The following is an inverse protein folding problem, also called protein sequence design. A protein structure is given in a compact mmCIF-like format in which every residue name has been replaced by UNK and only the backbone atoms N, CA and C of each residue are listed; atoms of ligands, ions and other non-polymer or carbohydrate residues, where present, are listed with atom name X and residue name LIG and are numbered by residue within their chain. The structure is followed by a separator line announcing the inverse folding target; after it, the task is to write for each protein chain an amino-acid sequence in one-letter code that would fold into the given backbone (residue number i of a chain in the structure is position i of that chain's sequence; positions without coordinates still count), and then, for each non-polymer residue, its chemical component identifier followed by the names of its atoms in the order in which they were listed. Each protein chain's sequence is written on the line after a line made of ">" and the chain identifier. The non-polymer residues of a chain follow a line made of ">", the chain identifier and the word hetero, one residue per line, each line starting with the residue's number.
data_IF_046040593887
#
_entry.id   IF_046040593887
#
_cell.length_a   1.000
_cell.length_b   1.000
_cell.length_c   1.000
_cell.angle_alpha   90.00
_cell.angle_beta   90.00
_cell.angle_gamma   90.00
#
_symmetry.space_group_name_H-M   'P 1'
#
loop_
_entity.id
_entity.type
_entity.pdbx_description
1 polymer ?
#
# COMPACT_ATOMS: atom_id res chain seq x y z
N UNK A 1 5.06 9.18 2.03
CA UNK A 1 6.35 8.74 2.38
C UNK A 1 6.66 7.68 0.89
N UNK A 2 8.04 8.68 0.60
CA UNK A 2 8.36 7.71 -0.91
C UNK A 2 10.08 7.46 -0.72
N UNK A 3 10.10 6.42 -1.02
CA UNK A 3 11.32 5.66 -1.39
C UNK A 3 11.58 6.25 -3.06
N UNK A 4 13.14 7.21 -2.55
CA UNK A 4 13.29 7.67 -4.10
C UNK A 4 14.76 7.06 -5.04
N UNK A 5 15.15 7.35 -5.77
CA UNK A 5 16.37 6.95 -6.13
C UNK A 5 17.64 7.33 -5.66
N UNK A 6 18.44 7.12 -5.75
CA UNK A 6 19.54 7.43 -4.84
C UNK A 6 20.43 8.10 -5.78
N UNK A 7 20.43 7.99 -6.96
CA UNK A 7 21.10 8.81 -8.01
C UNK A 7 19.89 10.17 -8.29
N UNK A 8 20.70 10.98 -8.03
CA UNK A 8 19.67 12.48 -8.41
C UNK A 8 19.27 12.58 -9.13
N UNK A 9 19.62 12.45 -10.79
CA UNK A 9 18.89 12.44 -11.76
C UNK A 9 17.64 11.45 -11.76
N UNK A 10 17.55 10.21 -11.50
CA UNK A 10 16.83 9.33 -11.61
C UNK A 10 15.50 9.67 -10.39
N UNK A 11 15.86 10.69 -9.16
CA UNK A 11 15.09 11.07 -8.39
C UNK A 11 14.23 11.93 -8.63
N UNK A 12 15.31 13.42 -9.48
CA UNK A 12 14.28 14.88 -9.75
C UNK A 12 13.64 14.08 -10.83
N UNK A 13 14.21 12.89 -11.84
CA UNK A 13 12.99 12.72 -12.54
C UNK A 13 11.36 12.10 -12.07
N UNK A 14 12.09 11.48 -10.96
CA UNK A 14 10.94 10.70 -10.46
C UNK A 14 9.37 11.80 -9.51
N UNK A 15 9.94 12.98 -9.57
CA UNK A 15 9.86 13.62 -8.54
C UNK A 15 8.44 14.61 -9.91
N UNK A 16 9.28 14.80 -10.79
CA UNK A 16 8.84 15.83 -12.30
C UNK A 16 7.57 14.79 -12.54
N UNK A 17 8.04 13.29 -12.67
CA UNK A 17 6.39 12.59 -13.23
C UNK A 17 5.43 12.09 -12.48
N UNK A 18 6.17 12.71 -10.38
CA UNK A 18 5.11 12.69 -9.91
C UNK A 18 4.10 14.10 -9.74
N UNK A 19 4.63 15.26 -10.00
CA UNK A 19 4.27 16.42 -9.70
C UNK A 19 3.26 16.23 -11.44
N UNK A 20 3.78 16.10 -12.82
CA UNK A 20 3.12 15.92 -13.72
C UNK A 20 1.35 15.19 -13.17
N UNK A 21 1.79 13.87 -13.21
CA UNK A 21 0.57 12.70 -12.48
C UNK A 21 -0.61 13.57 -11.67
N UNK A 22 -0.06 14.17 -10.97
CA UNK A 22 -0.75 15.22 -9.52
C UNK A 22 -1.79 16.44 -10.03
N UNK A 23 -1.10 17.04 -10.83
CA UNK A 23 -1.65 18.39 -11.78
C UNK A 23 -2.35 18.04 -12.76
N UNK A 24 -2.23 16.71 -13.49
CA UNK A 24 -3.31 16.37 -14.52
C UNK A 24 -4.81 15.94 -13.76
N UNK A 25 -4.65 15.12 -12.47
CA UNK A 25 -5.71 14.92 -11.65
C UNK A 25 -6.67 16.29 -11.41
N UNK A 26 -5.44 17.28 -10.98
CA UNK A 26 -6.10 18.50 -10.15
C UNK A 26 -5.45 18.70 -8.84
N UNK A 27 -4.46 17.74 -8.27
CA UNK A 27 -3.83 18.38 -7.16
C UNK A 27 -2.69 19.63 -7.52
N UNK A 28 -1.96 19.81 -6.08
CA UNK A 28 -1.18 21.31 -6.29
C UNK A 28 -0.17 20.90 -5.01
N UNK A 29 1.21 20.40 -5.83
CA UNK A 29 2.54 19.74 -4.88
C UNK A 29 2.61 21.44 -4.05
N UNK A 30 2.57 21.01 -2.69
CA UNK A 30 2.78 21.96 -2.06
C UNK A 30 5.04 22.14 -1.86
N UNK A 31 4.82 20.74 -1.83
CA UNK A 31 6.80 20.78 -1.45
C UNK A 31 6.99 19.13 -1.29
N UNK A 32 8.34 18.98 -1.53
CA UNK A 32 9.16 17.55 -0.93
C UNK A 32 9.97 18.30 0.08
N UNK A 33 10.28 17.17 1.23
CA UNK A 33 10.49 17.24 2.52
C UNK A 33 11.79 15.98 2.44
N UNK A 34 12.87 16.30 2.47
CA UNK A 34 13.80 15.49 2.75
C UNK A 34 13.76 15.12 3.97
N UNK A 35 13.46 13.51 4.61
CA UNK A 35 13.14 13.43 5.83
C UNK A 35 14.13 12.87 6.60
N UNK A 36 14.92 13.84 7.48
CA UNK A 36 16.36 13.21 8.26
C UNK A 36 15.99 11.99 8.60
N UNK A 37 17.22 11.53 8.37
CA UNK A 37 17.30 9.84 8.95
C UNK A 37 18.93 9.87 9.27
N UNK A 38 19.35 8.76 10.45
CA UNK A 38 20.59 8.48 10.69
C UNK A 38 20.80 7.05 10.37
N UNK A 39 21.72 6.82 9.83
CA UNK A 39 22.03 5.22 9.16
C UNK A 39 23.52 5.21 10.01
N UNK A 40 23.83 5.52 10.79
CA UNK A 40 25.24 4.98 11.61
C UNK A 40 24.99 3.97 11.85
N UNK A 41 24.02 3.12 12.56
CA UNK A 41 23.73 1.88 13.12
C UNK A 41 23.58 0.75 12.13
N UNK A 42 23.36 1.09 10.63
CA UNK A 42 23.17 -0.01 10.27
C UNK A 42 24.03 -0.34 9.80
N UNK A 43 23.91 -2.21 9.49
CA UNK A 43 24.47 -2.67 8.85
C UNK A 43 24.58 -2.94 7.11
N UNK A 44 25.75 -3.14 6.72
CA UNK A 44 26.43 -2.67 4.94
C UNK A 44 25.11 -2.71 4.65
N UNK A 45 24.57 -4.01 4.39
CA UNK A 45 23.46 -4.54 3.71
C UNK A 45 22.29 -3.79 3.71
N UNK A 46 21.91 -2.86 4.60
CA UNK A 46 21.03 -2.07 4.53
C UNK A 46 21.51 -1.27 4.32
N UNK A 47 22.21 -0.39 4.62
CA UNK A 47 22.97 0.77 3.49
C UNK A 47 22.90 0.75 1.82
N UNK A 48 23.75 -0.45 1.22
CA UNK A 48 23.86 -0.92 0.21
C UNK A 48 22.39 -0.78 -0.26
N UNK A 49 21.32 -0.90 0.17
CA UNK A 49 20.02 -0.72 -0.51
C UNK A 49 19.17 0.26 0.42
N UNK A 50 19.80 1.40 0.57
CA UNK A 50 19.11 2.69 1.29
C UNK A 50 18.25 3.72 0.31
N UNK A 51 17.22 3.60 0.14
CA UNK A 51 16.54 4.96 -0.72
C UNK A 51 16.64 6.47 0.03
N UNK A 52 16.45 7.16 -1.13
CA UNK A 52 16.57 8.50 -0.49
C UNK A 52 14.90 8.53 0.16
N UNK A 53 14.43 9.07 1.24
CA UNK A 53 13.56 9.23 1.58
C UNK A 53 12.76 10.59 1.37
N UNK A 54 12.06 10.89 0.75
CA UNK A 54 11.22 11.81 0.86
C UNK A 54 9.76 11.82 1.16
N UNK A 55 9.23 13.11 1.78
CA UNK A 55 7.54 12.99 1.84
C UNK A 55 7.00 14.16 1.31
N UNK A 56 5.81 14.13 0.14
CA UNK A 56 5.23 14.81 -0.65
C UNK A 56 4.17 15.29 0.16
N UNK A 57 3.75 16.90 0.21
CA UNK A 57 3.02 17.29 0.60
C UNK A 57 2.30 18.00 -0.73
N UNK A 58 0.84 17.92 -0.80
CA UNK A 58 -0.07 18.11 -2.03
C UNK A 58 -1.49 18.10 -1.21
N UNK A 59 -2.32 19.35 -2.10
CA UNK A 59 -3.68 19.44 -2.00
C UNK A 59 -4.58 18.65 -2.40
N UNK A 60 -5.57 18.70 -1.67
CA UNK A 60 -6.96 17.61 -2.44
C UNK A 60 -7.42 18.20 -3.60
N UNK A 61 -7.94 17.53 -4.40
CA UNK A 61 -8.18 18.49 -6.08
C UNK A 61 -9.53 18.33 -5.95
N UNK A 62 -10.01 19.74 -6.07
CA UNK A 62 -11.20 20.11 -6.36
C UNK A 62 -12.20 19.62 -7.55
N UNK A 63 -11.54 19.07 -8.70
CA UNK A 63 -12.13 18.15 -9.87
C UNK A 63 -12.31 17.14 -9.66
N UNK A 64 -12.26 16.48 -8.44
CA UNK A 64 -12.42 15.06 -8.13
C UNK A 64 -14.00 14.87 -7.54
N UNK A 65 -15.01 14.00 -7.67
CA UNK A 65 -16.13 14.23 -6.30
C UNK A 65 -15.46 13.14 -5.53
N UNK A 66 -14.76 11.95 -5.66
CA UNK A 66 -14.27 11.01 -4.91
C UNK A 66 -13.52 11.79 -3.74
N UNK A 67 -13.83 11.01 -2.43
CA UNK A 67 -13.04 11.56 -1.34
C UNK A 67 -11.86 11.57 -2.07
N UNK A 68 -11.05 12.52 -0.81
CA UNK A 68 -9.52 12.43 -0.81
C UNK A 68 -8.78 11.26 -0.50
N UNK A 69 -9.20 10.03 0.17
CA UNK A 69 -8.06 9.24 -0.04
C UNK A 69 -8.09 8.35 -1.26
N UNK A 70 -9.80 8.17 -1.81
CA UNK A 70 -9.48 7.71 -3.10
C UNK A 70 -9.11 8.61 -3.88
N UNK A 71 -8.64 9.67 -4.22
CA UNK A 71 -8.12 10.79 -5.16
C UNK A 71 -6.37 10.15 -5.25
N UNK A 72 -6.41 9.91 -3.85
CA UNK A 72 -4.45 9.63 -2.92
C UNK A 72 -4.32 8.52 -3.73
N UNK A 73 -5.48 7.22 -3.49
CA UNK A 73 -4.96 6.42 -4.26
C UNK A 73 -5.12 6.00 -5.67
N UNK A 74 -5.99 7.04 -6.30
CA UNK A 74 -5.69 6.92 -7.82
C UNK A 74 -4.59 7.38 -8.02
N UNK A 75 -3.51 8.91 -7.61
CA UNK A 75 -2.71 9.14 -7.74
C UNK A 75 -1.60 8.16 -7.48
N UNK A 76 -1.87 7.63 -6.65
CA UNK A 76 -0.38 6.68 -5.47
C UNK A 76 -0.23 5.42 -7.05
N UNK A 77 -1.58 5.41 -7.90
CA UNK A 77 -1.60 3.90 -8.36
C UNK A 77 -0.65 4.67 -10.24
N UNK A 78 -1.55 5.55 -10.48
CA UNK A 78 -1.22 6.31 -11.43
C UNK A 78 0.35 6.58 -11.46
N UNK A 79 0.52 7.33 -10.65
CA UNK A 79 2.16 7.65 -10.41
C UNK A 79 3.18 6.69 -10.69
N UNK A 80 2.60 5.69 -10.05
CA UNK A 80 3.65 4.45 -10.05
C UNK A 80 4.02 4.02 -11.66
N UNK A 81 2.51 3.64 -11.83
CA UNK A 81 2.89 3.56 -13.73
C UNK A 81 3.75 4.59 -14.18
N UNK A 82 3.36 5.82 -14.01
CA UNK A 82 3.71 6.55 -15.16
C UNK A 82 5.49 7.05 -14.45
N UNK A 83 6.01 6.67 -13.99
CA UNK A 83 7.22 7.17 -13.20
C UNK A 83 8.16 5.60 -13.54
N UNK A 84 7.68 4.43 -13.64
CA UNK A 84 8.03 3.16 -13.85
C UNK A 84 8.19 3.39 -15.09
N UNK A 85 7.26 3.69 -15.70
CA UNK A 85 7.93 3.80 -17.60
C UNK A 85 8.65 5.22 -17.78
N UNK A 86 8.95 6.25 -17.01
CA UNK A 86 9.39 7.30 -17.33
C UNK A 86 11.51 6.82 -16.85
N UNK A 87 11.34 5.93 -15.84
CA UNK A 87 12.72 5.41 -15.69
C UNK A 87 13.14 4.30 -16.40
N UNK A 88 12.16 3.46 -17.23
CA UNK A 88 12.48 2.43 -17.86
C UNK A 88 12.88 1.26 -16.90
N UNK A 89 12.10 1.32 -15.55
CA UNK A 89 11.80 0.00 -14.90
C UNK A 89 10.88 -0.58 -15.46
N UNK A 90 12.14 -2.15 -15.70
CA UNK A 90 11.55 -3.21 -16.29
C UNK A 90 10.05 -3.69 -14.79
N UNK A 91 9.37 -4.49 -16.06
CA UNK A 91 8.24 -4.99 -14.83
C UNK A 91 8.74 -6.16 -14.31
N UNK A 92 9.01 -5.92 -12.96
CA UNK A 92 9.94 -7.91 -12.54
C UNK A 92 11.04 -7.56 -11.96
N UNK A 93 11.74 -5.82 -12.33
CA UNK A 93 12.75 -5.06 -11.27
C UNK A 93 12.99 -4.95 -10.41
N UNK A 94 14.46 -4.43 -10.32
CA UNK A 94 14.52 -4.27 -8.80
C UNK A 94 13.87 -2.35 -8.91
N UNK A 95 13.62 -2.28 -7.08
CA UNK A 95 12.90 -1.40 -6.98
C UNK A 95 13.26 -0.03 -6.52
N UNK A 96 13.38 0.93 -7.33
CA UNK A 96 14.25 2.24 -7.50
C UNK A 96 13.36 3.00 -6.68
N UNK A 97 12.26 3.12 -6.75
CA UNK A 97 10.65 3.71 -6.19
C UNK A 97 9.60 2.71 -5.86
N UNK A 98 9.13 3.29 -4.64
CA UNK A 98 8.54 2.94 -3.47
C UNK A 98 7.47 4.03 -2.98
N UNK A 99 6.25 3.98 -3.13
CA UNK A 99 5.51 4.85 -2.06
C UNK A 99 4.91 3.70 -1.04
N UNK A 100 5.61 4.14 0.17
CA UNK A 100 5.17 3.50 1.48
C UNK A 100 3.93 4.05 1.82
N UNK A 101 3.36 5.35 2.01
CA UNK A 101 2.31 5.81 2.01
C UNK A 101 2.01 7.10 1.36
N UNK A 102 0.64 7.06 0.54
CA UNK A 102 0.08 8.27 0.24
C UNK A 102 -1.30 8.75 1.15
N UNK A 103 -1.29 9.08 2.31
CA UNK A 103 -2.74 9.56 2.62
C UNK A 103 -2.58 10.67 3.81
N UNK A 104 -4.06 10.98 4.04
CA UNK A 104 -3.97 12.69 4.81
C UNK A 104 -4.14 12.03 6.60
N UNK A 105 -4.29 10.56 6.30
CA UNK A 105 -4.92 9.78 7.68
C UNK A 105 -3.71 9.11 7.99
N UNK A 106 -2.80 8.48 7.15
CA UNK A 106 -1.82 7.89 7.46
C UNK A 106 -0.23 7.78 7.02
N UNK A 107 0.81 7.93 8.12
CA UNK A 107 1.93 7.68 7.33
C UNK A 107 2.60 6.16 7.61
N UNK A 108 3.35 6.09 7.05
CA UNK A 108 4.17 4.40 7.38
C UNK A 108 5.84 4.76 7.20
N UNK A 109 6.38 4.93 8.65
CA UNK A 109 7.52 4.61 8.90
C UNK A 109 7.66 3.46 8.89
N UNK A 110 8.96 2.97 8.20
CA UNK A 110 9.44 1.56 7.72
C UNK A 110 11.02 1.77 6.98
N UNK A 111 11.54 0.46 7.55
CA UNK A 111 12.88 0.25 6.57
C UNK A 111 13.35 -0.98 6.64
N UNK A 112 14.82 -1.49 6.32
CA UNK A 112 15.33 -2.22 6.83
C UNK A 112 16.17 -2.31 8.18
N UNK A 113 15.56 -2.53 8.96
CA UNK A 113 15.55 -1.63 10.34
C UNK A 113 15.44 -3.24 11.27
N UNK A 114 16.29 -3.01 12.45
CA UNK A 114 16.05 -3.30 13.56
C UNK A 114 14.87 -3.08 14.44
N UNK A 115 13.72 -3.28 15.15
CA UNK A 115 12.71 -2.58 15.84
C UNK A 115 12.92 -1.50 16.86
N UNK A 116 14.65 -1.97 17.83
CA UNK A 116 15.22 -0.72 18.29
C UNK A 116 15.71 0.30 17.39
N UNK A 117 15.75 0.34 16.33
CA UNK A 117 16.53 0.88 15.46
C UNK A 117 15.79 2.20 14.71
N UNK A 118 14.52 1.99 14.69
CA UNK A 118 13.51 2.36 14.13
C UNK A 118 13.15 4.31 14.40
N UNK A 119 12.97 4.71 15.92
CA UNK A 119 13.54 5.95 16.53
C UNK A 119 14.38 6.37 16.36
N UNK A 120 15.49 6.30 16.54
CA UNK A 120 16.81 6.58 16.23
C UNK A 120 16.78 7.05 14.54
N UNK A 121 17.12 5.72 14.10
CA UNK A 121 17.28 6.45 12.17
C UNK A 121 16.09 7.32 11.58
N UNK A 122 14.49 7.65 12.28
CA UNK A 122 13.89 8.71 12.11
C UNK A 122 13.84 9.69 13.45
N UNK A 123 14.84 9.79 13.66
CA UNK A 123 14.72 10.68 15.08
C UNK A 123 14.06 12.15 14.95
N UNK A 124 14.31 12.95 13.79
CA UNK A 124 13.68 14.22 13.91
C UNK A 124 12.16 13.76 13.57
N UNK A 125 11.71 12.59 13.16
CA UNK A 125 9.93 12.82 12.98
C UNK A 125 9.68 11.63 14.45
N UNK A 126 9.99 10.33 14.48
CA UNK A 126 9.35 9.73 15.43
C UNK A 126 9.96 9.99 16.90
N UNK A 127 11.13 10.40 16.80
CA UNK A 127 11.46 10.67 18.16
C UNK A 127 11.08 12.06 18.40
N UNK A 128 10.70 13.23 17.97
CA UNK A 128 9.96 14.22 18.29
C UNK A 128 8.86 14.57 19.31
N UNK A 129 8.45 15.88 20.11
CA UNK A 129 6.98 15.59 21.17
C UNK A 129 5.90 16.08 20.17
N UNK A 130 6.13 16.68 19.30
CA UNK A 130 4.73 16.53 18.44
C UNK A 130 4.46 15.60 17.36
N UNK A 131 4.75 14.75 17.39
CA UNK A 131 4.79 13.24 16.64
C UNK A 131 4.09 12.44 17.44
N UNK A 132 2.50 12.41 17.35
CA UNK A 132 1.13 12.13 18.03
C UNK A 132 0.34 11.07 17.31
N UNK A 133 -0.31 9.85 17.47
CA UNK A 133 -1.02 9.21 16.74
C UNK A 133 -2.27 8.68 17.74
N UNK A 134 -3.34 8.80 17.34
CA UNK A 134 -4.33 7.89 18.15
C UNK A 134 -3.81 6.45 18.10
N UNK A 135 -3.48 5.94 17.05
CA UNK A 135 -3.13 4.31 16.76
C UNK A 135 -2.12 4.05 16.18
N UNK A 136 -1.19 3.26 16.59
CA UNK A 136 0.35 2.40 15.55
C UNK A 136 0.22 1.38 15.51
N UNK A 137 0.40 1.46 14.04
CA UNK A 137 0.62 -0.43 13.94
C UNK A 137 2.05 -0.92 13.63
N UNK A 138 2.70 -1.60 14.21
CA UNK A 138 3.98 -1.82 14.49
C UNK A 138 3.77 -3.35 14.05
N UNK A 139 4.93 -4.06 13.15
CA UNK A 139 5.07 -4.66 12.66
C UNK A 139 6.72 -5.37 12.13
N UNK A 140 7.74 -6.26 12.77
CA UNK A 140 8.59 -7.07 12.41
C UNK A 140 8.08 -8.34 11.90
N UNK A 141 9.35 -8.07 10.36
CA UNK A 141 9.35 -9.38 9.56
C UNK A 141 10.58 -9.65 10.18
N UNK A 142 10.07 -11.40 10.10
CA UNK A 142 11.73 -12.31 9.70
C UNK A 142 11.10 -12.93 8.53
N UNK A 143 12.25 -12.66 7.45
CA UNK A 143 12.37 -13.08 6.20
C UNK A 143 13.82 -14.31 5.65
N UNK A 144 13.07 -15.42 5.14
CA UNK A 144 13.91 -16.23 4.44
C UNK A 144 14.50 -15.85 3.26
N UNK A 145 14.38 -15.07 2.92
CA UNK A 145 15.33 -14.36 1.51
C UNK A 145 16.96 -13.56 1.90
N UNK A 146 17.48 -13.86 1.65
CA UNK A 146 19.01 -13.60 1.77
C UNK A 146 19.44 -12.32 1.58
N UNK A 147 18.59 -11.63 0.22
CA UNK A 147 18.04 -10.39 -0.26
C UNK A 147 17.72 -9.42 0.67
N UNK A 148 18.23 -8.02 1.08
CA UNK A 148 18.12 -7.05 2.01
C UNK A 148 16.58 -5.95 0.86
N UNK A 149 15.82 -5.51 1.28
CA UNK A 149 14.88 -4.99 0.31
C UNK A 149 13.65 -3.83 1.44
N UNK A 150 13.73 -2.79 1.54
CA UNK A 150 14.02 -1.73 2.00
C UNK A 150 12.01 -1.57 2.02
N UNK A 151 11.22 -1.68 0.54
CA UNK A 151 9.77 -1.91 0.51
C UNK A 151 9.41 -3.01 0.97
N UNK A 152 9.87 -4.29 1.10
CA UNK A 152 9.27 -5.12 1.43
C UNK A 152 9.21 -5.00 3.19
N UNK A 153 10.09 -4.21 3.40
CA UNK A 153 9.25 -3.96 4.87
C UNK A 153 7.51 -3.56 5.42
N UNK A 154 7.19 -4.00 6.46
CA UNK A 154 6.02 -3.64 6.80
C UNK A 154 5.68 -2.89 8.26
N UNK A 155 4.54 -2.25 8.58
CA UNK A 155 3.41 -2.29 7.66
C UNK A 155 3.07 -1.70 5.91
N UNK A 156 2.36 -2.48 5.71
CA UNK A 156 1.76 -1.99 4.44
C UNK A 156 1.05 -0.81 4.36
N UNK A 157 0.14 -0.59 3.79
CA UNK A 157 -0.83 0.76 3.09
C UNK A 157 -2.09 0.70 4.05
N UNK A 158 -2.36 -0.71 4.25
CA UNK A 158 -3.67 -1.00 4.87
C UNK A 158 -3.51 -1.80 6.36
N UNK A 159 -2.44 -2.77 6.23
CA UNK A 159 -2.57 -3.91 6.84
C UNK A 159 -0.99 -4.23 7.35
N UNK A 160 -0.97 -4.66 8.39
CA UNK A 160 0.39 -5.49 8.80
C UNK A 160 0.07 -7.60 9.02
N UNK A 161 0.91 -7.86 8.29
CA UNK A 161 0.46 -9.39 8.16
C UNK A 161 1.51 -10.13 8.63
N UNK A 162 0.94 -10.61 9.43
CA UNK A 162 2.23 -12.02 10.09
C UNK A 162 1.72 -13.35 9.85
N UNK A 163 2.56 -14.22 9.02
CA UNK A 163 2.04 -15.22 7.85
C UNK A 163 2.56 -15.43 6.97
N UNK A 164 2.15 -16.21 6.01
CA UNK A 164 2.06 -16.66 4.58
C UNK A 164 1.23 -17.05 4.01
N UNK A 165 1.14 -16.48 2.68
CA UNK A 165 -0.36 -16.64 1.90
C UNK A 165 0.08 -17.79 0.97
N UNK A 166 -0.56 -19.11 1.43
CA UNK A 166 0.05 -20.22 0.41
C UNK A 166 -0.56 -20.42 -0.82
N UNK A 167 -2.21 -19.41 -1.17
CA UNK A 167 -2.44 -19.69 -1.99
C UNK A 167 -1.98 -18.36 -3.19
N UNK A 168 -1.15 -17.57 -3.11
CA UNK A 168 -0.81 -16.17 -4.09
C UNK A 168 -0.74 -16.47 -5.34
N UNK A 169 -0.13 -17.48 -6.07
CA UNK A 169 -0.24 -17.99 -7.41
C UNK A 169 -1.36 -17.74 -7.88
N UNK A 170 -2.53 -18.46 -7.44
CA UNK A 170 -3.75 -19.07 -8.07
C UNK A 170 -4.30 -17.96 -7.75
N UNK A 171 -4.71 -16.70 -6.53
CA UNK A 171 -4.72 -15.32 -6.14
C UNK A 171 -4.30 -14.34 -7.34
N UNK A 172 -3.28 -14.26 -7.36
CA UNK A 172 -2.67 -13.60 -8.47
C UNK A 172 -2.94 -13.33 -9.73
N UNK A 173 -3.25 -14.60 -10.63
CA UNK A 173 -4.21 -14.70 -11.84
C UNK A 173 -5.45 -14.61 -11.60
N UNK A 174 -6.33 -15.32 -10.73
CA UNK A 174 -7.44 -14.85 -10.56
C UNK A 174 -7.84 -13.07 -10.90
N UNK A 175 -6.89 -12.47 -9.10
CA UNK A 175 -7.04 -10.96 -9.58
C UNK A 175 -6.60 -10.31 -11.57
N UNK A 176 -5.78 -11.12 -11.89
CA UNK A 176 -5.09 -10.76 -13.14
C UNK A 176 -6.62 -11.04 -14.04
N UNK A 177 -6.96 -11.52 -14.22
CA UNK A 177 -8.24 -11.90 -14.97
C UNK A 177 -9.24 -11.08 -14.60
N UNK A 178 -9.51 -11.12 -13.67
CA UNK A 178 -10.68 -9.99 -13.14
C UNK A 178 -9.84 -8.59 -13.25
N UNK A 179 -8.68 -8.19 -13.63
CA UNK A 179 -8.89 -6.42 -13.91
C UNK A 179 -9.19 -6.19 -15.00
N UNK A 180 -9.51 -6.84 -15.99
CA UNK A 180 -9.84 -6.17 -17.21
C UNK A 180 -11.54 -6.03 -17.11
N UNK A 181 -12.42 -6.79 -16.52
CA UNK A 181 -13.70 -6.56 -15.83
C UNK A 181 -14.49 -5.40 -14.18
N UNK A 182 -12.94 -4.68 -14.17
CA UNK A 182 -12.83 -3.86 -12.73
C UNK A 182 -13.75 -2.51 -13.24
N UNK A 183 -15.09 -2.24 -12.85
CA UNK A 183 -15.61 -1.46 -12.91
C UNK A 183 -15.96 -1.12 -11.33
N UNK A 184 -15.77 0.73 -11.07
CA UNK A 184 -16.03 1.60 -9.83
C UNK A 184 -16.65 2.70 -9.37
N UNK A 185 -17.90 2.65 -9.66
CA UNK A 185 -18.66 3.96 -9.63
C UNK A 185 -17.87 4.95 -8.63
N UNK A 186 -17.65 3.92 -7.19
CA UNK A 186 -17.19 4.81 -6.30
C UNK A 186 -15.73 5.81 -5.87
N UNK A 187 -15.00 5.00 -7.08
CA UNK A 187 -13.22 6.06 -7.68
C UNK A 187 -13.51 6.87 -8.79
N UNK A 188 -15.29 6.91 -9.36
CA UNK A 188 -15.24 8.09 -10.23
C UNK A 188 -14.89 7.77 -11.25
N UNK A 189 -14.11 6.87 -11.57
CA UNK A 189 -13.00 6.43 -13.34
C UNK A 189 -13.92 5.60 -14.17
N UNK A 190 -14.00 6.45 -15.32
CA UNK A 190 -13.83 5.72 -16.51
C UNK A 190 -13.19 4.31 -16.92
N UNK A 191 -13.90 3.42 -17.69
CA UNK A 191 -13.55 2.12 -17.92
C UNK A 191 -12.35 2.59 -18.60
N UNK A 192 -11.99 3.61 -19.34
CA UNK A 192 -9.98 3.80 -19.95
C UNK A 192 -9.41 4.28 -18.39
N UNK A 193 -9.74 5.46 -17.98
CA UNK A 193 -8.80 5.28 -16.75
C UNK A 193 -8.73 4.10 -15.83
N UNK A 194 -9.95 3.59 -15.24
CA UNK A 194 -9.37 2.33 -14.71
C UNK A 194 -8.28 1.00 -15.49
N UNK A 195 -8.27 1.12 -16.21
CA UNK A 195 -6.96 0.62 -17.31
C UNK A 195 -5.85 1.42 -16.77
N UNK A 196 -5.76 2.69 -16.69
CA UNK A 196 -4.70 3.03 -16.01
C UNK A 196 -4.22 2.60 -14.85
N UNK A 197 -4.43 2.63 -14.04
CA UNK A 197 -3.91 2.51 -12.77
C UNK A 197 -4.11 0.85 -12.22
N UNK A 198 -3.33 -0.22 -13.45
CA UNK A 198 -3.25 -1.35 -13.38
C UNK A 198 -1.73 -1.81 -13.54
N UNK A 199 -1.58 -2.91 -13.54
CA UNK A 199 -2.00 -4.47 -12.64
C UNK A 199 -2.13 -3.97 -10.78
N UNK A 200 -3.10 -4.32 -10.17
CA UNK A 200 -3.43 -3.89 -9.40
C UNK A 200 -3.04 -4.76 -8.53
N UNK A 201 -1.93 -6.24 -8.37
CA UNK A 201 -1.00 -6.61 -7.75
C UNK A 201 0.37 -6.78 -8.61
N UNK A 202 1.15 -6.56 -8.74
CA UNK A 202 2.30 -6.51 -9.03
C UNK A 202 2.86 -7.72 -9.52
N UNK A 203 3.67 -8.23 -10.17
CA UNK A 203 4.10 -9.81 -10.69
C UNK A 203 4.99 -10.11 -9.31
N UNK A 204 5.54 -9.09 -8.74
CA UNK A 204 6.85 -9.31 -7.76
C UNK A 204 6.59 -8.54 -6.57
N UNK A 205 5.50 -8.17 -6.15
CA UNK A 205 5.46 -8.03 -4.63
C UNK A 205 4.80 -9.56 -3.88
N UNK A 206 5.52 -9.08 -2.84
CA UNK A 206 5.33 -10.42 -1.77
C UNK A 206 3.70 -10.58 -1.63
N UNK A 207 3.45 -11.69 -1.15
CA UNK A 207 2.19 -12.05 -0.77
C UNK A 207 1.23 -11.02 0.46
N UNK A 208 1.82 -10.59 1.12
CA UNK A 208 1.40 -9.24 2.20
C UNK A 208 1.16 -8.26 1.46
N UNK A 209 1.72 -7.85 0.43
CA UNK A 209 2.02 -6.27 -0.47
C UNK A 209 1.03 -7.23 -1.58
N UNK A 210 0.87 -8.25 -2.05
CA UNK A 210 -0.27 -8.23 -3.25
C UNK A 210 -1.88 -8.29 -2.43
N UNK A 211 -1.84 -8.71 -1.30
CA UNK A 211 -2.89 -8.53 -0.01
C UNK A 211 -3.20 -7.20 0.33
N UNK A 212 -2.44 -6.66 0.58
CA UNK A 212 -2.74 -5.12 1.10
C UNK A 212 -2.96 -4.34 -0.64
N UNK A 213 -2.88 -4.57 -1.70
CA UNK A 213 -3.09 -3.99 -2.85
C UNK A 213 -4.41 -4.35 -3.50
N UNK A 214 -4.94 -5.36 -3.11
CA UNK A 214 -6.49 -5.73 -3.16
C UNK A 214 -7.21 -5.72 -1.85
N UNK A 215 -6.63 -4.99 -1.10
CA UNK A 215 -7.71 -5.03 0.27
C UNK A 215 -7.79 -3.55 -0.08
N UNK A 216 -6.89 -2.83 -0.11
CA UNK A 216 -6.97 -1.51 -0.29
C UNK A 216 -8.31 -1.06 -1.54
N UNK A 217 -7.76 -1.95 -2.71
CA UNK A 217 -8.87 -1.31 -3.92
C UNK A 217 -10.43 -2.14 -3.48
N UNK A 218 -10.55 -3.14 -2.69
CA UNK A 218 -11.86 -3.24 -2.26
C UNK A 218 -12.54 -2.26 -1.25
N UNK A 219 -12.03 -1.03 -0.12
CA UNK A 219 -12.18 -0.71 0.32
C UNK A 219 -12.20 0.50 0.10
N UNK A 220 -11.23 1.10 -1.07
CA UNK A 220 -11.73 2.11 -2.21
C UNK A 220 -12.62 2.28 -3.04
N UNK A 221 -13.19 1.22 -3.44
CA UNK A 221 -13.93 0.58 -4.08
C UNK A 221 -15.62 0.88 -2.57
N UNK A 222 -15.35 0.92 -1.97
CA UNK A 222 -16.80 1.20 -1.08
C UNK A 222 -16.88 -0.01 -0.18
N UNK A 223 -16.49 -1.23 0.45
CA UNK A 223 -16.58 -2.24 0.85
C UNK A 223 -15.84 -1.78 2.30
N UNK A 224 -16.85 -2.24 3.72
CA UNK A 224 -16.15 -2.01 4.34
C UNK A 224 -15.16 -2.61 4.72
N UNK A 225 -13.93 -2.49 5.98
CA UNK A 225 -12.92 -3.24 5.57
C UNK A 225 -13.44 -4.61 6.62
N UNK A 226 -13.99 -4.91 7.79
CA UNK A 226 -14.80 -6.06 8.19
C UNK A 226 -15.00 -6.79 6.90
N UNK A 227 -15.98 -6.55 6.10
CA UNK A 227 -16.54 -7.34 4.18
C UNK A 227 -15.35 -7.72 3.76
N UNK A 228 -14.74 -6.57 2.95
CA UNK A 228 -13.26 -7.16 2.98
C UNK A 228 -12.57 -8.35 3.09
N UNK A 229 -12.12 -7.70 4.79
CA UNK A 229 -11.68 -8.99 5.09
C UNK A 229 -11.65 -10.18 5.15
N UNK A 230 -13.62 -10.65 5.21
CA UNK A 230 -14.17 -11.89 5.35
C UNK A 230 -14.42 -12.48 3.84
N UNK A 231 -14.29 -11.72 2.98
CA UNK A 231 -14.31 -11.78 1.39
C UNK A 231 -12.77 -12.18 1.20
N UNK A 232 -11.84 -11.78 1.92
CA UNK A 232 -10.45 -12.16 1.23
C UNK A 232 -9.67 -13.42 2.07
N UNK A 233 -10.29 -13.53 3.53
CA UNK A 233 -9.74 -14.51 4.43
C UNK A 233 -10.87 -15.20 5.32
N UNK A 234 -11.89 -15.97 4.55
CA UNK A 234 -12.72 -16.43 5.21
C UNK A 234 -13.27 -17.34 6.17
N UNK A 235 -13.81 -17.55 7.23
CA UNK A 235 -13.61 -18.50 8.33
C UNK A 235 -13.95 -19.98 7.58
N UNK A 236 -13.99 -21.01 8.24
CA UNK A 236 -14.21 -22.28 7.61
C UNK A 236 -15.56 -22.69 7.90
N UNK A 237 -16.32 -22.24 7.10
CA UNK A 237 -17.90 -21.77 7.04
C UNK A 237 -18.88 -22.98 6.25
N UNK A 238 -18.15 -23.84 5.63
CA UNK A 238 -19.12 -24.82 4.78
C UNK A 238 -19.46 -25.77 5.46
N UNK A 239 -18.97 -26.16 6.87
CA UNK A 239 -18.55 -27.64 7.45
C UNK A 239 -19.54 -27.49 8.73
N UNK A 240 -19.32 -25.94 9.32
CA UNK A 240 -19.42 -25.25 10.36
C UNK A 240 -21.06 -25.77 10.51
N UNK A 241 -21.69 -26.42 11.72
CA UNK A 241 -23.17 -27.12 12.00
C UNK A 241 -23.13 -25.63 13.41
N UNK A 242 -22.36 -25.33 13.97
CA UNK A 242 -23.10 -24.23 14.96
C UNK A 242 -22.44 -22.55 14.20
N UNK A 243 -22.51 -22.84 13.01
CA UNK A 243 -22.31 -20.82 12.36
C UNK A 243 -23.50 -20.74 12.12
N UNK A 244 -24.26 -19.39 12.71
CA UNK A 244 -25.72 -18.74 12.50
C UNK A 244 -25.84 -18.45 11.01
N UNK A 245 -27.19 -18.99 10.53
CA UNK A 245 -27.57 -18.82 8.92
C UNK A 245 -27.12 -18.22 7.96
N UNK A 246 -27.35 -16.49 8.70
CA UNK A 246 -27.29 -15.21 7.94
C UNK A 246 -25.95 -15.44 7.42
N UNK A 247 -24.84 -15.51 8.78
CA UNK A 247 -23.38 -15.70 8.21
C UNK A 247 -23.03 -16.65 7.50
N UNK A 248 -23.74 -18.36 7.73
CA UNK A 248 -22.66 -18.89 6.78
C UNK A 248 -23.79 -18.84 5.23
N UNK A 249 -25.15 -17.97 4.86
CA UNK A 249 -25.34 -17.18 3.50
C UNK A 249 -24.28 -15.96 3.34
N UNK A 250 -23.88 -15.42 4.19
CA UNK A 250 -22.82 -14.46 3.77
C UNK A 250 -21.61 -14.87 2.94
N UNK A 251 -21.14 -15.50 3.84
CA UNK A 251 -19.95 -16.53 3.10
C UNK A 251 -19.89 -17.02 2.27
N UNK A 252 -21.36 -17.62 1.45
CA UNK A 252 -21.24 -18.46 0.48
C UNK A 252 -22.02 -17.69 -0.53
N UNK A 253 -22.11 -16.10 -0.39
CA UNK A 253 -22.38 -15.30 -1.33
C UNK A 253 -20.94 -14.91 -1.22
N UNK A 254 -20.15 -14.21 -0.46
CA UNK A 254 -18.37 -14.05 -0.83
C UNK A 254 -17.93 -14.78 -1.73
N UNK A 255 -18.04 -15.96 -1.29
CA UNK A 255 -16.96 -17.17 -2.18
C UNK A 255 -17.42 -16.97 -3.72
N UNK A 256 -18.80 -16.43 -4.32
CA UNK A 256 -18.61 -16.89 -5.96
C UNK A 256 -18.24 -15.56 -6.10
N UNK A 257 -17.57 -14.61 -4.80
CA UNK A 257 -17.08 -13.15 -5.76
C UNK A 257 -15.61 -13.29 -5.04
N UNK A 258 -15.39 -13.94 -4.54
CA UNK A 258 -13.76 -14.45 -4.35
C UNK A 258 -13.37 -15.61 -3.84
N UNK A 259 -11.87 -16.26 -4.34
CA UNK A 259 -11.69 -17.17 -4.11
C UNK A 259 -10.61 -16.48 -2.42
N UNK A 260 -10.59 -17.39 -1.85
CA UNK A 260 -9.84 -17.39 -0.25
C UNK A 260 -8.56 -17.36 -0.74
N UNK A 261 -7.83 -16.09 0.15
CA UNK A 261 -5.95 -15.84 -0.23
C UNK A 261 -5.82 -16.51 1.34
N UNK A 262 -5.65 -17.89 1.26
CA UNK A 262 -5.51 -18.72 2.30
C UNK A 262 -4.18 -19.16 2.04
N UNK A 263 -3.57 -19.58 4.06
CA UNK A 263 -2.26 -19.20 4.64
C UNK A 263 -2.11 -19.13 6.00
N UNK A 264 -1.22 -19.30 6.54
CA UNK A 264 -1.30 -19.21 8.22
C UNK A 264 -1.14 -17.90 8.19
N UNK A 265 -2.53 -16.47 8.73
CA UNK A 265 -2.22 -15.23 8.70
C UNK A 265 -2.75 -14.61 9.81
N UNK A 266 -2.12 -13.80 10.45
CA UNK A 266 -2.27 -12.96 11.31
C UNK A 266 -2.50 -11.13 10.84
N UNK A 267 -3.44 -10.84 10.51
CA UNK A 267 -3.95 -10.00 9.83
C UNK A 267 -4.22 -8.38 10.69
N UNK A 268 -3.35 -7.53 10.86
CA UNK A 268 -4.10 -6.12 11.82
C UNK A 268 -4.33 -5.13 10.60
N UNK A 269 -5.41 -4.68 10.68
CA UNK A 269 -5.42 -3.57 9.94
C UNK A 269 -6.01 -2.29 10.65
N UNK A 270 -5.80 -1.19 9.82
CA UNK A 270 -7.03 0.29 10.80
C UNK A 270 -8.03 0.42 10.19
N UNK A 271 -8.65 0.68 11.02
CA UNK A 271 -10.01 1.33 10.59
C UNK A 271 -9.73 2.88 10.34
N UNK A 272 -9.73 3.11 8.99
CA UNK A 272 -10.37 4.62 8.38
C UNK A 272 -11.78 5.20 8.47
N UNK A 273 -12.10 5.35 9.93
CA UNK A 273 -12.98 6.15 10.40
C UNK A 273 -12.63 7.96 9.73
N UNK A 274 -13.80 8.68 9.05
CA UNK A 274 -13.63 10.18 9.77
C UNK A 274 -13.35 10.36 11.10
N UNK A 275 -12.58 10.85 11.55
CA UNK A 275 -12.98 11.70 12.60
C UNK A 275 -13.76 13.07 12.59
N UNK A 276 -15.29 13.23 12.85
CA UNK A 276 -16.06 13.76 13.03
C UNK A 276 -15.29 14.38 14.34
N UNK A 277 -14.60 15.79 14.26
CA UNK A 277 -14.85 17.03 15.51
C UNK A 277 -16.19 17.71 15.45
N UNK A 278 -16.80 17.01 16.62
CA UNK A 278 -17.85 18.06 17.07
C UNK A 278 -17.62 19.34 17.19
#
# INVERSE_FOLDING_TARGET
>A
MVFLPTDEKRRERSKTEFTKVAESLGHSILGWRQVPTDNSDLGQAALDTEPAIEQVFLTKSSKSKADFEQQLFILRRLSIVSIRAALNLKRGGERDFYMCSLSSRTIVYKGQLMPSQLQGYYYADIGHENFSSYMALVHSRFSTNTFPSWDRAQPMRVLGHNGEINTLKGNKNWMKAREGLLECEKLGLSQDEMSKILPIVDATSSDSGAFDGVLELLIRGGRSLPEAVMMMIPEAWQNDVNMEPDKKALYEFLSALMEPWDGPALISCKKLKPVSFF
#
